data_IF_634706512106
#
_entry.id   IF_634706512106
#
_cell.length_a   1.000
_cell.length_b   1.000
_cell.length_c   1.000
_cell.angle_alpha   90.00
_cell.angle_beta   90.00
_cell.angle_gamma   90.00
#
_symmetry.space_group_name_H-M   'P 1'
#
loop_
_entity.id
_entity.type
_entity.pdbx_description
1 polymer ?
#
# COMPACT_ATOMS: atom_id res chain seq x y z
N UNK A 1 3.72 16.52 -16.37
CA UNK A 1 3.63 15.41 -16.62
C UNK A 1 3.96 14.59 -15.40
N UNK A 2 2.60 13.27 -15.25
CA UNK A 2 2.49 12.94 -13.65
C UNK A 2 3.82 12.41 -13.25
N UNK A 3 4.09 12.64 -12.17
CA UNK A 3 5.16 11.65 -11.65
C UNK A 3 4.45 9.99 -10.90
N UNK A 4 5.55 8.85 -11.43
CA UNK A 4 4.49 7.61 -10.52
C UNK A 4 5.77 6.60 -10.16
N UNK A 5 5.27 6.21 -9.28
CA UNK A 5 5.90 4.86 -8.52
C UNK A 5 5.23 3.42 -8.68
N UNK A 6 6.36 2.47 -8.92
CA UNK A 6 5.72 1.20 -9.09
C UNK A 6 6.68 0.39 -8.12
N UNK A 7 5.82 -0.34 -7.25
CA UNK A 7 6.45 -1.26 -6.16
C UNK A 7 5.91 -2.57 -5.70
N UNK A 8 6.72 -3.25 -5.92
CA UNK A 8 5.65 -5.05 -5.73
C UNK A 8 6.85 -6.08 -4.48
N UNK A 9 6.14 -7.37 -4.79
CA UNK A 9 7.15 -7.53 -3.69
C UNK A 9 7.20 -7.44 -2.67
N UNK A 10 6.49 -6.56 -1.99
CA UNK A 10 6.56 -5.62 -0.35
C UNK A 10 6.97 -6.69 0.59
N UNK A 11 5.97 -8.08 0.87
CA UNK A 11 5.70 -9.12 1.60
C UNK A 11 5.38 -8.47 2.95
N UNK A 12 4.61 -7.32 2.99
CA UNK A 12 4.59 -7.15 4.95
C UNK A 12 6.40 -7.29 5.61
N UNK A 13 7.05 -6.90 4.77
CA UNK A 13 8.25 -6.32 5.16
C UNK A 13 8.18 -4.95 5.91
N UNK A 14 8.52 -4.90 6.94
CA UNK A 14 8.43 -3.26 7.89
C UNK A 14 9.68 -2.26 6.94
N UNK A 15 10.67 -2.66 7.00
CA UNK A 15 11.77 -2.62 6.27
C UNK A 15 11.36 -1.13 4.89
N UNK A 16 10.74 -2.35 4.12
CA UNK A 16 10.63 -2.24 2.83
C UNK A 16 9.46 -1.36 2.58
N UNK A 17 8.24 -1.28 3.62
CA UNK A 17 7.11 -0.43 3.36
C UNK A 17 7.64 1.01 4.50
N UNK A 18 8.82 1.18 5.18
CA UNK A 18 9.34 2.35 6.22
C UNK A 18 9.86 3.09 4.82
N UNK A 19 10.30 2.49 4.28
CA UNK A 19 11.25 2.99 3.33
C UNK A 19 10.13 3.68 1.87
N UNK A 20 9.32 2.98 1.56
CA UNK A 20 8.69 3.41 0.74
C UNK A 20 7.60 4.64 0.96
N UNK A 21 6.85 4.62 2.48
CA UNK A 21 6.26 5.92 2.83
C UNK A 21 7.29 6.83 3.34
N UNK A 22 8.53 6.66 3.57
CA UNK A 22 9.83 7.84 3.58
C UNK A 22 9.80 8.79 1.42
N UNK A 23 9.82 8.03 0.76
CA UNK A 23 9.86 8.14 -0.35
C UNK A 23 8.26 8.91 -0.70
N UNK A 24 7.73 8.17 -0.64
CA UNK A 24 6.03 8.98 -0.79
C UNK A 24 6.15 10.33 -0.36
N UNK A 25 6.27 10.42 1.43
CA UNK A 25 6.41 11.82 1.94
C UNK A 25 7.23 12.70 1.80
N UNK A 26 8.63 12.22 0.64
CA UNK A 26 9.80 13.18 0.26
C UNK A 26 9.43 13.99 -0.84
N UNK A 27 9.30 12.62 -2.05
CA UNK A 27 8.76 13.22 -3.61
C UNK A 27 7.70 13.22 -4.06
N UNK A 28 6.53 13.11 -2.63
CA UNK A 28 4.94 12.89 -3.24
C UNK A 28 4.69 12.95 -4.73
N UNK A 29 4.83 11.68 -5.51
CA UNK A 29 4.23 11.36 -6.59
C UNK A 29 2.73 11.76 -6.70
N UNK A 30 2.63 12.13 -8.34
CA UNK A 30 0.98 11.83 -8.40
C UNK A 30 0.41 10.70 -8.28
N UNK A 31 1.06 8.87 -8.57
CA UNK A 31 0.74 7.96 -8.60
C UNK A 31 1.37 7.32 -7.86
N UNK A 32 1.01 6.41 -7.08
CA UNK A 32 2.05 4.70 -6.36
C UNK A 32 1.20 3.82 -7.29
N UNK A 33 1.78 2.35 -7.62
CA UNK A 33 0.73 1.69 -7.75
C UNK A 33 1.85 -0.16 -7.36
N UNK A 34 0.78 -0.46 -6.13
CA UNK A 34 1.70 -1.48 -5.52
C UNK A 34 1.19 -2.69 -6.28
N UNK A 35 1.81 -3.40 -6.66
CA UNK A 35 1.74 -4.47 -7.66
C UNK A 35 1.48 -5.76 -7.20
N UNK A 36 1.44 -6.08 -6.34
CA UNK A 36 0.74 -7.47 -5.45
C UNK A 36 1.93 -8.11 -4.26
N UNK A 37 1.24 -9.09 -3.46
CA UNK A 37 2.51 -9.59 -3.01
C UNK A 37 2.65 -8.78 -1.90
N UNK A 38 1.77 -7.91 -1.53
CA UNK A 38 1.84 -7.42 -0.08
C UNK A 38 1.94 -7.55 0.80
N UNK A 39 1.35 -8.36 1.64
CA UNK A 39 1.21 -8.99 2.83
C UNK A 39 2.30 -9.99 3.28
N UNK A 40 2.74 -10.25 4.58
CA UNK A 40 3.85 -10.66 5.23
C UNK A 40 3.70 -12.49 4.78
N UNK A 41 5.11 -13.24 4.62
CA UNK A 41 5.04 -14.50 4.18
C UNK A 41 4.60 -15.35 5.32
N UNK A 42 3.81 -16.08 5.61
CA UNK A 42 3.81 -16.88 6.86
C UNK A 42 4.85 -17.31 7.45
N UNK A 43 5.73 -17.69 6.92
CA UNK A 43 7.06 -18.44 7.25
C UNK A 43 8.35 -17.49 7.42
N UNK A 44 8.51 -16.18 6.57
CA UNK A 44 9.47 -15.83 6.92
C UNK A 44 9.56 -14.72 8.00
N UNK A 45 10.59 -14.62 8.92
CA UNK A 45 11.35 -13.80 9.60
C UNK A 45 11.65 -12.37 9.29
N UNK A 46 10.89 -11.39 9.50
CA UNK A 46 11.54 -9.88 9.22
C UNK A 46 12.98 -9.75 9.60
N UNK A 47 13.37 -8.99 8.43
CA UNK A 47 15.35 -9.11 8.95
C UNK A 47 15.43 -7.86 9.77
N UNK A 48 14.78 -7.05 10.17
CA UNK A 48 15.10 -6.24 11.36
C UNK A 48 14.17 -6.65 12.48
N UNK A 49 13.42 -7.63 12.46
CA UNK A 49 12.72 -8.53 13.71
C UNK A 49 11.32 -7.75 13.91
N UNK A 50 10.63 -7.19 12.93
CA UNK A 50 9.42 -5.95 13.94
C UNK A 50 8.93 -6.83 12.89
N UNK A 51 7.43 -7.76 13.57
CA UNK A 51 6.69 -7.75 12.46
C UNK A 51 5.50 -6.93 12.55
N UNK A 52 4.51 -6.84 11.21
CA UNK A 52 3.64 -6.13 11.09
C UNK A 52 2.26 -6.95 11.65
N UNK A 53 1.00 -5.77 11.84
CA UNK A 53 0.12 -6.40 12.71
C UNK A 53 -0.62 -7.32 11.88
N UNK A 54 -0.99 -8.25 12.66
CA UNK A 54 -1.69 -9.77 12.34
C UNK A 54 -2.94 -8.91 10.60
N UNK A 55 -3.73 -8.02 11.35
CA UNK A 55 -5.03 -7.38 10.35
C UNK A 55 -4.07 -6.53 9.38
N UNK A 56 -2.99 -6.39 8.78
CA UNK A 56 -2.29 -5.80 7.70
C UNK A 56 -2.84 -4.27 7.45
N UNK A 57 -3.92 -4.58 6.60
CA UNK A 57 -4.46 -3.42 5.82
C UNK A 57 -5.13 -2.73 6.85
N UNK A 58 -5.98 -3.09 7.85
CA UNK A 58 -6.72 -2.26 8.69
C UNK A 58 -5.70 -1.76 10.01
N UNK A 59 -4.68 -2.31 10.37
CA UNK A 59 -3.99 -1.99 11.18
C UNK A 59 -2.39 -1.16 11.08
N UNK A 60 -2.47 -1.71 9.85
CA UNK A 60 -1.02 -1.28 9.42
C UNK A 60 -0.91 -0.03 8.38
N UNK A 61 -1.57 -0.94 6.85
CA UNK A 61 -1.35 0.08 5.50
C UNK A 61 -2.30 0.99 5.68
N UNK A 62 -3.53 1.06 6.36
CA UNK A 62 -4.48 2.10 6.43
C UNK A 62 -4.23 3.27 7.02
N UNK A 63 -3.44 2.66 8.51
CA UNK A 63 -3.36 3.83 9.21
C UNK A 63 -2.10 4.44 8.70
N UNK A 64 -0.77 3.85 8.09
CA UNK A 64 0.26 4.70 7.24
C UNK A 64 -0.46 5.23 6.31
N UNK A 65 -1.01 5.22 5.44
CA UNK A 65 -1.99 5.95 4.73
C UNK A 65 -2.33 7.13 5.16
N UNK A 66 -3.50 6.73 6.02
CA UNK A 66 -4.05 8.00 6.18
C UNK A 66 -2.67 9.32 7.24
N UNK A 67 -1.99 8.71 7.84
CA UNK A 67 -0.51 9.65 7.89
C UNK A 67 -0.33 10.30 6.72
N UNK A 68 0.23 9.75 6.34
CA UNK A 68 0.47 10.04 4.86
C UNK A 68 -0.26 11.38 4.45
N UNK A 69 -1.89 11.01 4.38
CA UNK A 69 -2.34 11.86 3.76
C UNK A 69 -2.23 13.16 4.57
N UNK A 70 -2.77 13.10 5.70
CA UNK A 70 -2.53 13.98 7.09
C UNK A 70 -1.30 14.99 6.60
N UNK A 71 -0.22 14.19 6.36
CA UNK A 71 1.04 15.02 6.19
C UNK A 71 1.16 15.76 4.56
N UNK A 72 0.62 15.33 3.54
CA UNK A 72 0.52 15.95 2.25
C UNK A 72 -0.61 16.75 2.00
N UNK A 73 -1.91 16.78 2.78
CA UNK A 73 -3.07 16.97 2.09
C UNK A 73 -3.15 16.99 1.05
N UNK A 74 -3.64 18.31 0.09
CA UNK A 74 -3.75 17.65 -1.23
C UNK A 74 -2.61 17.02 -1.96
N UNK A 75 -1.75 17.12 -2.03
CA UNK A 75 -0.15 16.35 -2.20
C UNK A 75 -0.16 14.81 -1.87
N UNK A 76 -1.89 14.31 -1.15
CA UNK A 76 -1.93 12.68 -1.13
C UNK A 76 -1.83 12.01 -2.67
N UNK A 77 -0.52 11.07 -2.87
CA UNK A 77 -1.17 10.92 -4.25
C UNK A 77 -1.79 9.24 -4.53
N UNK A 78 -2.44 9.44 -5.38
CA UNK A 78 -3.60 8.14 -5.90
C UNK A 78 -2.88 7.13 -5.98
N UNK A 79 -3.17 6.08 -4.85
CA UNK A 79 -2.81 5.08 -4.57
C UNK A 79 -3.55 3.29 -5.44
N UNK A 80 -2.76 3.27 -6.11
CA UNK A 80 -3.57 1.74 -6.83
C UNK A 80 -2.95 0.46 -6.40
N UNK A 81 -3.86 -0.31 -6.01
CA UNK A 81 -3.11 -1.35 -5.57
C UNK A 81 -4.23 -2.91 -6.12
N UNK A 82 -3.10 -4.08 -6.24
CA UNK A 82 -3.85 -5.26 -6.35
C UNK A 82 -3.00 -6.54 -5.70
N UNK A 83 -3.76 -6.91 -5.49
CA UNK A 83 -3.42 -8.69 -4.36
C UNK A 83 -2.87 -9.44 -5.35
N UNK A 84 -1.43 -9.83 -5.12
CA UNK A 84 -0.56 -11.07 -5.64
C UNK A 84 -1.04 -12.58 -5.53
N UNK A 85 -0.34 -13.18 -5.75
CA UNK A 85 -0.62 -14.79 -5.84
C UNK A 85 -0.85 -15.31 -4.29
N UNK A 86 0.22 -14.44 -3.68
CA UNK A 86 0.32 -14.66 -2.33
C UNK A 86 0.03 -13.85 -1.36
N UNK A 87 -1.30 -13.14 -1.40
CA UNK A 87 -2.25 -12.46 -0.75
C UNK A 87 -3.25 -13.20 -0.77
N UNK A 88 -4.02 -13.62 -0.25
CA UNK A 88 -5.20 -14.47 0.32
C UNK A 88 -6.19 -13.23 -0.03
N UNK A 89 -7.58 -13.94 -0.73
CA UNK A 89 -8.64 -13.65 -1.13
C UNK A 89 -9.92 -13.11 -0.49
N UNK A 90 -9.40 -13.29 1.23
CA UNK A 90 -9.90 -12.93 1.81
C UNK A 90 -9.63 -11.81 2.38
N UNK A 91 -8.20 -10.89 2.16
CA UNK A 91 -8.29 -9.64 2.24
C UNK A 91 -8.54 -8.39 1.40
N UNK A 92 -9.50 -8.68 0.57
CA UNK A 92 -10.32 -8.08 -0.22
C UNK A 92 -11.65 -7.15 0.83
N UNK A 93 -11.58 -8.21 1.31
CA UNK A 93 -12.50 -6.75 2.30
C UNK A 93 -11.73 -5.67 2.76
N UNK A 94 -10.81 -5.92 3.98
CA UNK A 94 -10.50 -4.47 4.55
C UNK A 94 -9.94 -3.61 3.44
N UNK A 95 -9.27 -4.65 1.91
CA UNK A 95 -8.55 -3.68 1.23
C UNK A 95 -10.43 -2.70 0.30
N UNK A 96 -11.51 -3.23 0.52
CA UNK A 96 -12.72 -2.44 -0.23
C UNK A 96 -12.89 -1.63 1.05
N UNK A 97 -12.42 -2.05 2.38
CA UNK A 97 -12.44 -0.62 3.38
C UNK A 97 -11.99 0.31 2.92
N UNK A 98 -10.75 0.20 2.85
CA UNK A 98 -10.06 1.14 2.45
C UNK A 98 -10.17 2.23 1.27
N UNK A 99 -10.31 1.72 0.37
CA UNK A 99 -10.82 1.88 -0.96
C UNK A 99 -12.25 3.01 -0.81
N UNK A 100 -13.24 2.67 0.26
CA UNK A 100 -14.53 3.30 0.70
C UNK A 100 -13.88 4.66 1.21
N UNK A 101 -12.51 4.54 1.77
CA UNK A 101 -12.06 5.87 2.49
C UNK A 101 -11.52 6.70 1.70
N UNK A 102 -11.29 6.12 0.98
CA UNK A 102 -10.12 6.96 -0.15
C UNK A 102 -8.95 6.96 -0.19
N UNK A 103 -8.61 6.11 0.69
CA UNK A 103 -7.20 5.34 0.76
C UNK A 103 -6.14 4.89 -0.10
N UNK A 104 -6.78 4.16 -1.01
CA UNK A 104 -6.22 3.54 -2.55
C UNK A 104 -7.44 3.07 -3.21
N UNK A 105 -7.01 3.21 -4.65
CA UNK A 105 -7.88 2.18 -5.52
C UNK A 105 -7.74 0.25 -5.65
N UNK A 106 -8.44 -0.13 -5.90
CA UNK A 106 -8.28 -1.61 -5.90
C UNK A 106 -8.81 -1.75 -7.35
N UNK A 107 -7.46 -1.85 -7.69
CA UNK A 107 -7.56 -2.52 -9.80
C UNK A 107 -8.25 -3.55 -10.05
N UNK A 108 -8.30 -5.31 -9.15
CA UNK A 108 -8.53 -6.14 -9.50
C UNK A 108 -9.58 -5.88 -10.32
N UNK A 109 -9.21 -6.85 -11.47
CA UNK A 109 -10.07 -6.52 -13.41
C UNK A 109 -10.68 -5.20 -13.70
N UNK A 110 -10.04 -4.36 -12.86
CA UNK A 110 -10.16 -2.74 -12.85
C UNK A 110 -9.70 -1.84 -14.25
N UNK A 111 -10.08 -0.47 -14.30
CA UNK A 111 -9.27 0.38 -14.65
C UNK A 111 -9.38 1.86 -14.57
N UNK A 112 -8.02 2.15 -13.99
CA UNK A 112 -7.90 3.83 -13.82
C UNK A 112 -7.62 4.89 -14.54
N UNK A 113 -8.12 5.78 -14.40
CA UNK A 113 -7.02 6.88 -15.55
C UNK A 113 -6.75 7.71 -14.76
N UNK A 114 -5.20 8.26 -15.13
CA UNK A 114 -4.85 9.19 -14.69
C UNK A 114 -5.20 10.26 -15.33
N UNK A 115 -5.71 11.48 -15.07
CA UNK A 115 -5.97 12.42 -15.41
C UNK A 115 -5.48 13.57 -14.74
#
# INVERSE_FOLDING_TARGET
>A
MPTCCFVSDLHGRHDRYEKLFNVLGTDAPDAVFLGGDLLPLAHAAPPDGKRLPPDFFRDYLAVACRDLRRKLGAGYPRIFLILGNDDPRAEEVPVGEGESEGLWTYLHGRRATLA
#
